data_IF_579352210165
#
_entry.id   IF_579352210165
#
_cell.length_a   1.000
_cell.length_b   1.000
_cell.length_c   1.000
_cell.angle_alpha   90.00
_cell.angle_beta   90.00
_cell.angle_gamma   90.00
#
_symmetry.space_group_name_H-M   'P 1'
#
loop_
_entity.id
_entity.type
_entity.pdbx_description
1 polymer ?
#
# COMPACT_ATOMS: atom_id res chain seq x y z
N UNK A 1 -0.80 10.85 6.64
CA UNK A 1 -2.00 10.91 6.00
C UNK A 1 -2.41 13.07 5.81
N UNK A 2 -2.37 13.88 6.76
CA UNK A 2 -2.60 15.17 6.49
C UNK A 2 -1.42 15.75 5.73
N UNK A 3 -0.25 15.33 6.10
CA UNK A 3 1.40 16.01 5.12
C UNK A 3 1.26 15.50 3.74
N UNK A 4 0.39 14.68 3.07
CA UNK A 4 0.15 14.13 1.97
C UNK A 4 -0.80 15.16 1.40
N UNK A 5 -1.85 15.37 1.87
CA UNK A 5 -2.96 16.23 1.30
C UNK A 5 -2.24 17.03 1.34
N UNK A 6 -1.85 17.81 1.98
CA UNK A 6 -0.86 19.44 2.07
C UNK A 6 -0.20 19.14 0.96
N UNK A 7 0.50 18.25 0.52
CA UNK A 7 1.43 18.72 -0.95
C UNK A 7 0.25 18.10 -2.27
N UNK A 8 -0.61 17.95 -2.32
CA UNK A 8 -1.50 17.27 -3.59
C UNK A 8 -1.37 15.84 -3.65
N UNK A 9 -0.63 14.99 -3.32
CA UNK A 9 -0.53 13.75 -2.99
C UNK A 9 -1.61 12.59 -3.21
N UNK A 10 -2.10 12.11 -4.29
CA UNK A 10 -3.28 11.22 -4.14
C UNK A 10 -2.65 9.89 -3.44
N UNK A 11 -4.25 9.46 -2.70
CA UNK A 11 -4.00 8.61 -1.41
C UNK A 11 -4.90 7.17 -2.07
N UNK A 12 -4.45 6.29 -2.42
CA UNK A 12 -4.77 5.08 -2.90
C UNK A 12 -5.00 3.63 -1.48
N UNK A 13 -5.80 3.27 -1.46
CA UNK A 13 -5.90 2.21 -0.65
C UNK A 13 -5.92 0.50 -1.20
N UNK A 14 -5.32 -0.27 -1.43
CA UNK A 14 -5.63 -1.67 -2.41
C UNK A 14 -5.57 -2.68 -1.34
N UNK A 15 -6.59 -3.34 -0.78
CA UNK A 15 -6.85 -4.02 0.17
C UNK A 15 -7.53 -5.62 -0.32
N UNK A 16 -6.69 -6.72 0.46
CA UNK A 16 -7.77 -7.73 0.41
C UNK A 16 -9.37 -8.35 1.73
N UNK A 17 -9.35 -7.12 2.10
CA UNK A 17 -10.75 -6.79 2.95
C UNK A 17 -11.87 -6.83 2.41
N UNK A 18 -12.71 -7.52 3.07
CA UNK A 18 -14.22 -7.08 2.36
C UNK A 18 -14.34 -5.59 2.72
N UNK A 19 -15.42 -5.28 2.36
CA UNK A 19 -16.34 -3.82 2.26
C UNK A 19 -16.96 -3.67 3.33
N UNK A 20 -17.53 -4.89 3.99
CA UNK A 20 -18.08 -4.37 5.41
C UNK A 20 -16.46 -4.28 6.67
N UNK A 21 -15.72 -5.12 6.76
CA UNK A 21 -14.62 -4.70 7.67
C UNK A 21 -13.71 -3.39 7.20
N UNK A 22 -13.78 -3.51 6.16
CA UNK A 22 -12.80 -1.84 5.46
C UNK A 22 -13.33 -1.19 6.07
N UNK A 23 -14.85 -0.81 5.61
CA UNK A 23 -15.43 0.51 6.25
C UNK A 23 -15.67 0.52 7.81
N UNK A 24 -15.84 -0.74 8.61
CA UNK A 24 -15.79 -0.42 9.56
C UNK A 24 -14.21 -0.22 10.55
N UNK A 25 -13.07 -0.38 9.92
CA UNK A 25 -12.11 0.15 10.15
C UNK A 25 -11.43 1.71 9.97
N UNK A 26 -11.92 1.87 8.68
CA UNK A 26 -12.05 3.00 8.03
C UNK A 26 -12.18 4.15 9.20
N UNK A 27 -13.30 3.72 9.40
CA UNK A 27 -14.53 5.21 9.93
C UNK A 27 -14.41 4.96 11.11
N UNK A 28 -13.90 3.75 11.94
CA UNK A 28 -13.86 4.15 13.50
C UNK A 28 -12.54 5.12 13.55
N UNK A 29 -11.13 4.38 12.95
CA UNK A 29 -10.71 5.30 12.85
C UNK A 29 -11.03 6.70 12.24
N UNK A 30 -11.50 7.06 11.56
CA UNK A 30 -11.90 9.03 10.93
C UNK A 30 -11.09 8.73 9.56
N UNK A 31 -10.63 7.88 9.09
CA UNK A 31 -9.31 7.97 7.97
C UNK A 31 -9.78 7.97 6.72
N UNK A 32 -11.41 7.07 6.65
CA UNK A 32 -11.89 6.62 5.37
C UNK A 32 -11.98 7.83 4.45
N UNK A 33 -11.78 9.31 4.44
CA UNK A 33 -12.28 10.28 3.86
C UNK A 33 -11.09 10.89 3.14
N UNK A 34 -9.88 9.99 3.69
CA UNK A 34 -8.30 10.55 3.67
C UNK A 34 -8.10 9.78 1.49
N UNK A 35 -8.74 8.72 1.79
CA UNK A 35 -8.64 8.09 0.46
C UNK A 35 -9.30 8.59 -0.78
N UNK A 36 -8.94 9.00 -2.03
CA UNK A 36 -9.06 9.47 -3.00
C UNK A 36 -9.37 7.65 -3.60
N UNK A 37 -9.16 6.95 -3.70
CA UNK A 37 -9.68 5.82 -4.21
C UNK A 37 -9.28 4.52 -3.15
N UNK A 38 -10.09 3.63 -3.01
CA UNK A 38 -10.12 2.40 -2.09
C UNK A 38 -10.23 1.28 -3.56
N UNK A 39 -10.07 -0.11 -3.30
CA UNK A 39 -10.00 -1.11 -4.42
C UNK A 39 -9.48 -2.39 -3.12
N UNK A 40 -10.27 -3.24 -4.00
CA UNK A 40 -10.37 -4.75 -3.43
C UNK A 40 -9.88 -5.53 -4.48
N UNK A 41 -8.88 -6.80 -3.96
CA UNK A 41 -9.08 -7.34 -4.31
C UNK A 41 -10.31 -8.66 -4.96
N UNK A 42 -11.52 -8.12 -4.27
CA UNK A 42 -12.46 -8.47 -5.29
C UNK A 42 -13.15 -7.78 -6.85
N UNK A 43 -12.21 -6.85 -6.49
CA UNK A 43 -12.68 -6.57 -8.20
C UNK A 43 -11.63 -7.20 -9.07
N UNK A 44 -10.52 -7.74 -8.85
CA UNK A 44 -9.85 -8.31 -9.70
C UNK A 44 -9.75 -10.01 -9.43
N UNK A 45 -8.73 -10.22 -10.49
CA UNK A 45 -9.16 -12.32 -10.76
C UNK A 45 -8.10 -12.40 -9.91
N UNK A 46 -6.97 -11.96 -9.59
CA UNK A 46 -5.63 -12.25 -8.53
C UNK A 46 -5.22 -11.83 -7.11
N UNK A 47 -5.00 -12.41 -6.50
CA UNK A 47 -4.40 -12.11 -5.21
C UNK A 47 -3.19 -10.97 -5.23
N UNK A 48 -3.03 -10.43 -4.03
CA UNK A 48 -1.93 -9.73 -3.83
C UNK A 48 -0.36 -9.75 -4.45
N UNK A 49 -0.03 -11.05 -4.09
CA UNK A 49 0.53 -12.17 -5.19
C UNK A 49 1.22 -10.92 -6.27
N UNK A 50 0.02 -10.69 -7.12
CA UNK A 50 -0.29 -9.95 -8.51
C UNK A 50 -0.34 -8.65 -8.92
N UNK A 51 -0.29 -8.24 -9.71
CA UNK A 51 -0.34 -6.28 -9.75
C UNK A 51 -1.48 -5.86 -9.46
N UNK A 52 -2.49 -6.37 -10.11
CA UNK A 52 -3.78 -6.53 -10.47
C UNK A 52 -4.50 -5.19 -9.79
N UNK A 53 -4.26 -5.47 -8.08
CA UNK A 53 -4.80 -4.37 -7.46
C UNK A 53 -4.61 -2.97 -6.90
N UNK A 54 -2.84 -3.39 -7.35
CA UNK A 54 -2.31 -1.98 -7.72
C UNK A 54 -2.37 -1.36 -8.56
N UNK A 55 -2.51 -2.34 -9.83
CA UNK A 55 -2.87 -1.60 -11.32
C UNK A 55 -3.98 -0.84 -11.28
N UNK A 56 -5.26 -1.04 -10.96
CA UNK A 56 -6.82 -0.78 -10.51
C UNK A 56 -6.54 0.41 -9.53
N UNK A 57 -6.10 0.52 -8.53
CA UNK A 57 -5.61 1.21 -8.19
C UNK A 57 -5.24 2.89 -8.69
N UNK A 58 -3.86 2.46 -9.08
CA UNK A 58 -2.98 3.70 -10.04
C UNK A 58 -4.18 4.21 -10.98
N UNK A 59 -4.59 3.30 -11.74
CA UNK A 59 -5.79 3.61 -12.74
C UNK A 59 -7.17 4.17 -12.41
N UNK A 60 -7.75 4.13 -11.30
CA UNK A 60 -8.56 5.02 -10.43
C UNK A 60 -8.24 6.21 -10.18
N UNK A 61 -6.72 6.25 -9.50
CA UNK A 61 -5.78 7.72 -9.30
C UNK A 61 -5.74 8.30 -10.22
N UNK A 62 -5.45 7.56 -11.46
CA UNK A 62 -5.31 8.17 -12.80
C UNK A 62 -3.84 8.69 -12.68
N UNK A 63 -2.94 7.65 -11.89
CA UNK A 63 -1.47 7.98 -12.17
C UNK A 63 -0.95 7.06 -12.85
N UNK A 64 0.37 7.29 -13.61
CA UNK A 64 0.69 6.27 -13.72
C UNK A 64 1.94 5.12 -12.46
N UNK A 65 1.98 3.80 -12.56
CA UNK A 65 2.46 3.29 -11.48
C UNK A 65 3.80 3.61 -11.38
N UNK A 66 4.90 4.02 -12.18
CA UNK A 66 6.07 4.31 -12.03
C UNK A 66 6.06 5.96 -10.89
N UNK A 67 5.15 6.55 -10.68
CA UNK A 67 4.77 7.29 -9.89
C UNK A 67 4.03 6.74 -8.59
N UNK A 68 3.64 6.00 -8.39
CA UNK A 68 3.21 5.17 -7.02
C UNK A 68 4.03 5.07 -6.27
N UNK A 69 3.85 5.38 -4.75
CA UNK A 69 4.84 4.63 -3.81
C UNK A 69 3.71 3.94 -2.58
N UNK A 70 4.10 2.23 -3.21
CA UNK A 70 3.47 1.71 -2.13
C UNK A 70 3.44 0.98 -0.48
N UNK A 71 3.16 1.38 0.45
CA UNK A 71 3.39 0.44 1.54
C UNK A 71 2.85 -0.56 2.03
N UNK A 72 3.31 -0.97 2.55
CA UNK A 72 3.11 -2.98 2.51
C UNK A 72 4.05 -3.52 3.64
N UNK A 73 3.27 -4.65 4.57
CA UNK A 73 4.20 -5.40 5.81
C UNK A 73 4.23 -6.84 5.24
N UNK A 74 3.57 -7.57 4.08
CA UNK A 74 3.70 -9.02 3.66
C UNK A 74 4.37 -8.98 2.28
N UNK A 75 4.95 -10.07 2.44
CA UNK A 75 5.99 -10.43 1.05
C UNK A 75 5.20 -10.70 -0.10
N UNK A 76 3.67 -11.40 -0.02
CA UNK A 76 2.65 -11.43 -1.08
C UNK A 76 2.58 -9.89 -1.98
N UNK A 77 2.44 -8.87 -1.27
CA UNK A 77 1.83 -7.73 -1.41
C UNK A 77 3.13 -6.67 -2.08
N UNK A 78 4.67 -6.62 -1.48
CA UNK A 78 5.32 -6.47 -2.01
C UNK A 78 5.61 -6.98 -3.63
N UNK A 79 5.85 -8.20 -3.43
CA UNK A 79 5.89 -9.18 -4.66
C UNK A 79 4.91 -8.29 -5.65
N UNK A 80 3.51 -8.16 -5.37
CA UNK A 80 2.50 -7.73 -6.46
C UNK A 80 2.89 -6.32 -6.77
N UNK A 81 3.49 -5.41 -5.98
CA UNK A 81 3.78 -4.08 -6.12
C UNK A 81 5.15 -3.66 -6.85
N UNK A 82 5.71 -4.82 -6.58
CA UNK A 82 6.82 -4.28 -7.37
C UNK A 82 6.82 -5.39 -9.09
N UNK A 83 5.83 -5.85 -9.37
CA UNK A 83 5.24 -6.46 -10.50
C UNK A 83 4.37 -5.42 -11.09
N UNK A 84 3.83 -4.73 -10.69
CA UNK A 84 2.67 -3.60 -10.99
C UNK A 84 4.03 -2.14 -11.57
N UNK A 85 5.29 -1.97 -11.57
CA UNK A 85 6.20 -1.31 -11.93
C UNK A 85 6.38 0.21 -10.66
N UNK A 86 5.67 -0.36 -9.17
CA UNK A 86 5.68 0.83 -8.29
C UNK A 86 6.86 1.16 -7.27
N UNK A 87 7.06 1.68 -6.55
CA UNK A 87 8.44 1.80 -5.60
C UNK A 87 7.42 1.15 -4.05
N UNK A 88 8.13 0.31 -3.56
CA UNK A 88 7.27 -0.33 -2.80
C UNK A 88 8.14 -0.36 -1.44
N UNK A 89 7.50 0.46 -0.32
CA UNK A 89 8.64 0.61 1.06
C UNK A 89 7.64 -0.24 2.25
N UNK A 90 8.13 -1.56 2.32
CA UNK A 90 8.20 -2.54 3.14
C UNK A 90 7.97 -1.77 4.86
N UNK A 91 7.10 -2.47 5.03
CA UNK A 91 7.06 -1.62 6.96
C UNK A 91 6.83 -3.19 7.98
N UNK A 92 8.13 -3.04 8.82
CA UNK A 92 7.82 -3.98 9.76
C UNK A 92 6.61 -4.56 10.39
N UNK A 93 6.19 -5.80 9.82
CA UNK A 93 5.51 -6.44 11.27
C UNK A 93 5.80 -7.48 11.94
N UNK A 94 5.32 -7.93 13.01
CA UNK A 94 5.89 -9.31 14.04
C UNK A 94 5.29 -10.31 13.35
N UNK A 95 4.11 -10.72 12.35
CA UNK A 95 4.27 -11.42 11.45
C UNK A 95 4.85 -11.85 10.87
N UNK A 96 5.79 -10.79 9.74
CA UNK A 96 6.00 -11.06 8.35
C UNK A 96 7.26 -11.16 8.88
N UNK A 97 8.27 -11.52 10.04
CA UNK A 97 9.68 -11.25 10.69
C UNK A 97 10.53 -12.49 10.12
N UNK A 98 9.11 -13.65 9.80
CA UNK A 98 10.16 -15.12 9.13
C UNK A 98 10.57 -14.73 8.07
N UNK A 99 10.36 -13.53 6.86
CA UNK A 99 10.41 -13.25 5.74
C UNK A 99 11.51 -12.35 5.39
N UNK A 100 11.23 -11.19 6.35
CA UNK A 100 12.62 -9.97 6.73
C UNK A 100 13.21 -9.83 5.83
N UNK A 101 14.09 -11.13 5.66
CA UNK A 101 14.98 -11.20 4.69
C UNK A 101 14.73 -10.86 3.34
N UNK A 102 13.70 -11.16 2.66
CA UNK A 102 12.69 -11.48 1.70
C UNK A 102 12.40 -10.03 1.44
N UNK A 103 11.29 -9.34 2.36
CA UNK A 103 11.13 -8.13 2.20
C UNK A 103 12.31 -7.26 2.07
N UNK A 104 13.42 -7.15 2.88
CA UNK A 104 14.37 -6.26 2.40
C UNK A 104 15.16 -6.13 1.24
N UNK A 105 15.38 -7.28 0.63
CA UNK A 105 15.83 -7.55 -0.72
C UNK A 105 15.08 -6.74 -2.07
N UNK A 106 13.47 -7.54 -1.66
CA UNK A 106 12.70 -7.05 -3.06
C UNK A 106 12.11 -5.77 -2.80
N UNK A 107 11.75 -5.19 -1.41
CA UNK A 107 11.59 -3.48 -1.48
C UNK A 107 12.60 -2.24 -1.88
N UNK A 108 12.30 -1.59 -2.31
CA UNK A 108 13.23 0.03 -2.05
C UNK A 108 13.50 0.57 -1.07
N UNK A 109 12.93 0.54 0.30
CA UNK A 109 13.12 0.67 1.41
C UNK A 109 12.19 -0.62 2.43
N UNK A 110 13.04 -0.37 3.42
CA UNK A 110 12.37 -1.04 4.30
C UNK A 110 12.53 -0.24 6.03
N UNK A 111 11.09 0.01 6.46
CA UNK A 111 11.12 0.96 7.55
C UNK A 111 10.55 0.07 9.06
N UNK A 112 10.57 0.76 9.98
CA UNK A 112 9.86 0.23 11.30
C UNK A 112 8.41 0.94 11.79
N UNK A 113 8.21 2.09 11.56
CA UNK A 113 7.59 2.97 11.41
C UNK A 113 7.92 3.89 10.21
N UNK A 114 6.62 4.76 10.15
CA UNK A 114 6.33 5.70 9.69
C UNK A 114 6.99 7.07 9.97
N UNK A 115 7.37 7.34 11.13
CA UNK A 115 8.62 8.30 11.87
C UNK A 115 9.55 8.21 10.82
N UNK A 116 9.98 7.26 10.31
CA UNK A 116 11.62 6.75 9.74
C UNK A 116 12.00 7.17 8.63
N UNK A 117 10.57 7.60 8.04
CA UNK A 117 10.56 8.41 6.62
C UNK A 117 11.22 9.73 6.81
N UNK A 118 10.57 10.37 8.08
CA UNK A 118 10.61 11.95 8.42
C UNK A 118 12.00 12.37 8.70
N UNK A 119 12.60 11.24 9.29
CA UNK A 119 14.37 11.42 10.04
C UNK A 119 15.17 11.09 8.78
N UNK A 120 14.71 10.59 7.65
CA UNK A 120 15.57 10.61 6.20
C UNK A 120 15.45 12.06 5.52
N UNK A 121 15.26 13.21 6.13
CA UNK A 121 15.26 14.50 5.51
C UNK A 121 15.71 15.72 5.96
#
# INVERSE_FOLDING_TARGET
MALLKSNNIKIGLATSNCDMLLQAALKSTGIYDYFDCITTTGEVSRGKNFPDVYLLCAERLEVSPDNCIVFEDILPAVIGAKAAGMKVVAVHDLYAEPQKEDLMSLADLYIYKYDDLIEAV
#
